data_IF_688623173560
#
_entry.id   IF_688623173560
#
_cell.length_a   1.000
_cell.length_b   1.000
_cell.length_c   1.000
_cell.angle_alpha   90.00
_cell.angle_beta   90.00
_cell.angle_gamma   90.00
#
_symmetry.space_group_name_H-M   'P 1'
#
loop_
_entity.id
_entity.type
_entity.pdbx_description
1 polymer ?
#
# COMPACT_ATOMS: atom_id res chain seq x y z
N UNK A 1 -2.82 -30.20 -11.92
CA UNK A 1 -3.01 -31.41 -11.09
C UNK A 1 -1.44 -31.85 -10.70
N UNK A 2 -0.64 -31.45 -10.63
CA UNK A 2 0.59 -31.45 -9.42
C UNK A 2 0.19 -31.25 -8.88
N UNK A 3 -0.75 -30.04 -8.07
CA UNK A 3 -0.82 -30.21 -6.61
C UNK A 3 -1.89 -30.67 -6.21
N UNK A 4 -2.80 -31.57 -6.92
CA UNK A 4 -3.83 -32.26 -7.12
C UNK A 4 -3.22 -33.99 -6.56
N UNK A 5 -2.22 -33.91 -6.66
CA UNK A 5 -1.53 -35.48 -6.36
C UNK A 5 -0.58 -35.47 -5.15
N UNK A 6 -0.62 -36.29 -4.43
CA UNK A 6 0.44 -36.59 -3.47
C UNK A 6 2.09 -36.80 -3.82
N UNK A 7 2.23 -37.18 -5.15
CA UNK A 7 2.98 -37.01 -5.10
C UNK A 7 3.88 -36.00 -6.10
N UNK A 8 3.06 -35.16 -6.83
CA UNK A 8 3.39 -34.81 -7.90
C UNK A 8 4.54 -33.43 -7.83
N UNK A 9 4.39 -32.99 -7.13
CA UNK A 9 5.55 -32.29 -6.38
C UNK A 9 7.45 -33.16 -6.49
N UNK A 10 6.78 -33.99 -5.60
CA UNK A 10 8.15 -35.06 -5.95
C UNK A 10 8.74 -35.70 -7.32
N UNK A 11 7.32 -35.78 -8.10
CA UNK A 11 8.04 -36.14 -9.51
C UNK A 11 8.43 -34.78 -10.20
N UNK A 12 7.44 -33.71 -10.16
CA UNK A 12 8.41 -32.57 -11.00
C UNK A 12 9.74 -32.43 -9.88
N UNK A 13 10.29 -32.64 -8.63
CA UNK A 13 11.60 -32.19 -8.45
C UNK A 13 12.78 -33.60 -9.00
N UNK A 14 11.96 -34.75 -9.38
CA UNK A 14 12.89 -35.76 -9.81
C UNK A 14 12.63 -35.52 -11.43
N UNK A 15 11.97 -35.14 -12.08
CA UNK A 15 12.27 -34.82 -13.18
C UNK A 15 13.22 -33.61 -13.31
N UNK A 16 12.80 -32.79 -13.11
CA UNK A 16 14.16 -31.41 -12.87
C UNK A 16 15.62 -31.73 -13.00
N UNK A 17 15.77 -32.99 -11.46
CA UNK A 17 17.07 -33.09 -11.24
C UNK A 17 17.97 -34.51 -11.89
N UNK A 18 16.76 -35.16 -12.45
CA UNK A 18 17.66 -36.22 -12.61
C UNK A 18 17.26 -37.04 -14.27
N UNK A 19 15.94 -36.01 -15.04
CA UNK A 19 16.33 -35.91 -16.40
C UNK A 19 16.70 -34.06 -17.01
N UNK A 20 16.61 -33.01 -15.99
CA UNK A 20 16.78 -31.97 -16.69
C UNK A 20 18.21 -31.62 -16.40
N UNK A 21 18.66 -32.35 -15.57
CA UNK A 21 19.88 -31.93 -14.77
C UNK A 21 20.20 -31.05 -13.83
N UNK A 22 19.14 -29.97 -13.84
CA UNK A 22 19.06 -29.14 -13.24
C UNK A 22 19.46 -29.66 -11.53
N UNK A 23 20.62 -28.50 -11.39
CA UNK A 23 21.03 -28.11 -10.44
C UNK A 23 20.11 -27.34 -9.05
N UNK A 24 20.16 -28.04 -8.02
CA UNK A 24 19.77 -27.65 -7.13
C UNK A 24 19.87 -26.32 -6.29
N UNK A 25 20.31 -24.93 -7.25
CA UNK A 25 20.49 -24.02 -6.72
C UNK A 25 20.23 -22.75 -6.75
N UNK A 26 18.68 -23.00 -6.71
CA UNK A 26 17.80 -22.51 -6.18
C UNK A 26 17.35 -22.71 -4.43
N UNK A 27 17.62 -21.17 -4.05
CA UNK A 27 17.10 -21.12 -2.48
C UNK A 27 16.51 -19.49 -2.54
N UNK A 28 15.90 -18.87 -1.63
CA UNK A 28 15.31 -17.98 -1.36
C UNK A 28 16.26 -16.80 -0.91
N UNK A 29 17.50 -17.24 -0.35
CA UNK A 29 18.93 -16.35 0.04
C UNK A 29 19.45 -16.16 -1.49
N UNK A 30 19.90 -16.96 -2.14
CA UNK A 30 20.96 -16.80 -3.24
C UNK A 30 19.80 -16.18 -4.07
N UNK A 31 18.47 -16.04 -4.70
CA UNK A 31 17.68 -15.28 -5.50
C UNK A 31 17.43 -13.87 -5.09
N UNK A 32 17.48 -13.77 -3.41
CA UNK A 32 16.98 -12.05 -3.00
C UNK A 32 18.34 -11.64 -3.17
N UNK A 33 19.34 -12.51 -3.10
CA UNK A 33 21.39 -11.83 -2.90
C UNK A 33 21.60 -11.51 -4.55
N UNK A 34 20.89 -12.00 -5.50
CA UNK A 34 20.72 -11.94 -7.18
C UNK A 34 20.23 -10.80 -7.37
N UNK A 35 18.91 -10.34 -6.89
CA UNK A 35 18.12 -9.64 -7.17
C UNK A 35 18.77 -8.44 -6.31
N UNK A 36 19.32 -8.24 -5.62
CA UNK A 36 19.90 -7.17 -4.77
C UNK A 36 21.46 -6.69 -5.65
N UNK A 37 22.01 -7.44 -6.22
CA UNK A 37 22.59 -7.61 -7.27
C UNK A 37 22.58 -7.28 -8.44
N UNK A 38 21.35 -7.06 -9.21
CA UNK A 38 20.99 -7.03 -10.08
C UNK A 38 20.20 -5.38 -9.86
N UNK A 39 19.67 -5.09 -8.65
CA UNK A 39 19.67 -3.76 -7.82
C UNK A 39 20.58 -2.56 -7.99
N UNK A 40 21.66 -2.78 -7.06
CA UNK A 40 22.77 -3.03 -7.09
C UNK A 40 23.88 -2.14 -7.85
N UNK A 41 23.70 -3.08 -9.17
CA UNK A 41 24.45 -2.57 -10.29
C UNK A 41 23.27 -1.91 -11.21
N UNK A 42 22.31 -1.77 -11.03
CA UNK A 42 21.22 -0.30 -11.78
C UNK A 42 21.56 0.79 -11.19
N UNK A 43 22.06 0.79 -9.73
CA UNK A 43 21.37 1.78 -8.96
C UNK A 43 22.84 2.47 -8.55
N UNK A 44 23.96 1.91 -8.14
CA UNK A 44 25.03 2.91 -7.99
C UNK A 44 24.73 3.24 -6.68
N UNK A 45 25.69 4.64 -6.66
CA UNK A 45 25.33 5.81 -5.48
C UNK A 45 24.21 6.42 -5.22
N UNK A 46 23.04 5.80 -6.14
CA UNK A 46 21.89 7.16 -6.01
C UNK A 46 21.14 7.28 -5.02
N UNK A 47 20.73 8.30 -4.56
CA UNK A 47 19.72 8.57 -3.56
C UNK A 47 18.41 8.16 -3.85
N UNK A 48 17.56 7.47 -2.55
CA UNK A 48 16.46 7.31 -2.71
C UNK A 48 15.80 7.45 -1.24
N UNK A 49 14.18 8.62 -1.63
CA UNK A 49 13.56 9.11 -0.86
C UNK A 49 12.68 7.77 -0.68
N UNK A 50 12.32 6.87 0.78
CA UNK A 50 11.45 5.81 1.23
C UNK A 50 10.48 6.35 1.87
N UNK A 51 9.45 6.30 1.14
CA UNK A 51 8.17 6.21 2.44
C UNK A 51 7.56 5.73 3.19
N UNK A 52 8.29 6.19 4.50
CA UNK A 52 8.45 4.67 5.58
C UNK A 52 7.31 5.28 6.46
N UNK A 53 5.92 4.67 6.79
CA UNK A 53 4.31 4.91 7.14
C UNK A 53 4.52 4.40 8.87
N UNK A 54 5.44 3.55 8.96
CA UNK A 54 5.80 2.96 10.31
C UNK A 54 4.96 1.33 10.37
N UNK A 55 4.53 1.06 9.38
CA UNK A 55 4.02 -0.31 8.65
C UNK A 55 5.42 -1.26 8.60
N UNK A 56 4.99 -2.49 8.20
CA UNK A 56 6.04 -3.64 8.33
C UNK A 56 6.16 -3.77 6.69
N UNK A 57 5.74 -3.12 5.74
CA UNK A 57 6.14 -3.44 4.32
C UNK A 57 6.99 -2.33 3.89
N UNK A 58 6.62 -0.91 4.64
CA UNK A 58 7.27 0.07 4.41
C UNK A 58 8.86 -0.03 5.40
N UNK A 59 8.55 -0.77 6.01
CA UNK A 59 9.90 -1.18 6.86
C UNK A 59 11.10 -1.87 6.09
N UNK A 60 10.51 -3.09 5.37
CA UNK A 60 11.25 -3.68 5.03
C UNK A 60 11.57 -3.08 3.59
N UNK A 61 11.07 -2.72 2.78
CA UNK A 61 11.20 -1.54 1.71
C UNK A 61 12.43 -0.85 2.06
N UNK A 62 12.80 -0.07 2.92
CA UNK A 62 14.17 0.62 3.49
C UNK A 62 15.20 -0.22 3.72
N UNK A 63 14.53 -1.25 4.23
CA UNK A 63 15.46 -2.03 4.69
C UNK A 63 16.56 -2.57 3.31
N UNK A 64 15.61 -3.63 2.25
CA UNK A 64 16.04 -3.62 1.09
C UNK A 64 16.76 -2.67 0.43
N UNK A 65 16.34 -1.93 0.34
CA UNK A 65 16.86 -0.21 -0.24
C UNK A 65 18.51 -0.04 -0.05
N UNK A 66 18.63 -0.02 1.56
CA UNK A 66 19.67 0.22 2.35
C UNK A 66 21.06 -1.30 1.97
N UNK A 67 20.67 -2.18 2.25
CA UNK A 67 20.94 -3.56 2.02
C UNK A 67 21.45 -3.92 0.63
N UNK A 68 20.97 -3.25 -0.19
CA UNK A 68 21.40 -3.13 -2.08
C UNK A 68 22.20 -2.01 -1.85
N UNK A 69 22.75 -1.34 -0.65
CA UNK A 69 23.81 -0.25 -1.12
C UNK A 69 23.57 1.43 -1.58
N UNK A 70 21.98 1.31 -0.87
CA UNK A 70 21.01 3.00 -1.93
C UNK A 70 21.68 3.90 -0.70
N UNK A 71 21.97 5.14 -0.88
CA UNK A 71 21.52 6.01 0.32
C UNK A 71 20.35 6.96 -0.04
N UNK A 72 19.29 5.95 1.21
CA UNK A 72 18.44 6.28 1.68
C UNK A 72 18.13 7.33 2.90
N UNK A 73 17.16 7.80 2.70
CA UNK A 73 16.44 8.36 3.43
C UNK A 73 14.80 8.36 3.47
N UNK A 74 14.48 8.14 4.62
CA UNK A 74 12.95 7.36 5.29
C UNK A 74 12.60 8.82 5.20
N UNK A 75 11.16 8.68 4.47
CA UNK A 75 10.39 9.99 4.77
C UNK A 75 9.07 9.94 5.30
N UNK A 76 8.08 10.13 6.34
CA UNK A 76 7.33 10.30 6.99
C UNK A 76 6.15 11.14 6.07
N UNK A 77 4.98 10.61 5.31
CA UNK A 77 4.07 11.77 4.79
C UNK A 77 3.38 12.08 5.98
N UNK A 78 2.87 13.30 6.57
CA UNK A 78 1.99 13.26 7.30
C UNK A 78 0.65 14.24 6.41
N UNK A 79 -0.44 13.29 6.19
CA UNK A 79 -1.41 13.54 5.39
C UNK A 79 -2.64 14.10 6.34
N UNK A 80 -2.95 13.38 7.33
CA UNK A 80 -3.55 13.67 8.41
C UNK A 80 -3.23 13.77 9.88
N UNK A 81 -3.86 14.75 10.38
CA UNK A 81 -3.62 14.69 12.19
C UNK A 81 -4.97 14.72 12.81
N UNK A 82 -5.89 15.39 12.45
CA UNK A 82 -7.18 15.59 12.76
C UNK A 82 -7.20 14.14 13.92
N UNK A 83 -8.09 14.22 14.88
CA UNK A 83 -8.76 13.40 15.75
C UNK A 83 -10.15 13.49 14.86
N UNK A 84 -10.57 11.98 14.92
CA UNK A 84 -12.25 11.85 15.02
C UNK A 84 -13.11 11.62 16.00
N UNK A 85 -14.41 11.95 16.04
CA UNK A 85 -15.07 11.83 17.44
C UNK A 85 -15.09 10.51 17.70
N UNK A 86 -14.21 10.28 19.20
CA UNK A 86 -14.17 8.98 19.62
C UNK A 86 -12.99 7.79 19.11
N UNK A 87 -12.03 8.59 18.15
CA UNK A 87 -11.22 7.87 17.48
C UNK A 87 -9.74 9.07 17.40
N UNK A 88 -8.85 8.81 18.19
CA UNK A 88 -7.73 9.21 17.87
C UNK A 88 -6.71 9.31 16.89
N UNK A 89 -6.30 10.03 15.84
CA UNK A 89 -5.62 9.76 14.72
C UNK A 89 -4.21 9.33 15.26
N UNK A 90 -3.88 8.13 14.47
CA UNK A 90 -2.86 7.40 15.26
C UNK A 90 -1.42 8.22 14.47
N UNK A 91 -1.60 9.43 14.05
CA UNK A 91 -0.31 9.50 13.35
C UNK A 91 1.10 9.93 14.19
N UNK A 92 0.93 10.18 15.54
CA UNK A 92 1.84 10.37 16.31
C UNK A 92 2.77 8.89 16.14
N UNK A 93 1.67 7.47 16.74
CA UNK A 93 2.90 6.46 17.21
C UNK A 93 2.92 5.81 15.75
N UNK A 94 2.73 5.93 14.46
CA UNK A 94 2.93 5.82 13.29
C UNK A 94 4.19 6.47 13.07
N UNK A 95 4.53 8.01 13.22
CA UNK A 95 5.67 8.71 12.93
C UNK A 95 6.71 8.70 13.56
N UNK A 96 6.38 7.91 14.92
CA UNK A 96 7.55 7.22 16.12
C UNK A 96 7.82 6.02 15.65
N UNK A 97 7.01 5.09 14.93
CA UNK A 97 7.84 3.60 14.48
C UNK A 97 8.33 3.98 13.23
N UNK A 98 7.72 4.51 12.44
CA UNK A 98 8.57 5.42 10.80
C UNK A 98 10.13 5.57 11.61
N UNK A 99 10.09 6.67 12.93
CA UNK A 99 11.54 6.92 13.13
C UNK A 99 12.39 6.10 13.80
N UNK A 100 11.79 4.63 14.55
CA UNK A 100 12.64 4.07 14.66
C UNK A 100 13.07 3.04 13.87
N UNK A 101 12.57 2.66 12.79
CA UNK A 101 12.99 1.94 11.99
C UNK A 101 14.05 3.08 11.06
N UNK A 102 14.03 4.00 11.00
CA UNK A 102 14.64 5.01 10.11
C UNK A 102 16.10 5.13 11.68
N UNK A 103 16.20 5.28 12.60
CA UNK A 103 16.81 4.60 13.59
C UNK A 103 17.78 3.30 13.51
N UNK A 104 17.48 2.51 13.69
CA UNK A 104 17.39 0.89 13.51
C UNK A 104 18.24 0.75 12.51
N UNK A 105 17.57 1.08 10.94
CA UNK A 105 18.63 1.18 9.92
C UNK A 105 19.76 1.99 9.72
N UNK A 106 19.98 3.15 10.76
CA UNK A 106 20.90 3.71 10.86
C UNK A 106 20.86 4.67 9.02
N UNK A 107 19.64 5.30 8.88
CA UNK A 107 19.17 6.07 7.63
C UNK A 107 18.53 7.39 8.14
N UNK A 108 18.82 8.47 7.14
CA UNK A 108 18.17 9.74 7.30
C UNK A 108 16.85 9.61 7.54
N UNK A 109 15.66 10.67 8.08
CA UNK A 109 14.50 10.74 8.78
C UNK A 109 14.32 12.00 8.25
N UNK A 110 13.17 12.28 7.18
CA UNK A 110 12.33 13.47 7.36
C UNK A 110 10.81 13.53 7.58
N UNK A 111 10.12 14.66 8.01
CA UNK A 111 8.95 14.68 7.93
C UNK A 111 8.05 15.56 6.68
N UNK A 112 7.49 15.06 5.98
CA UNK A 112 6.33 15.88 5.16
C UNK A 112 5.51 16.07 5.20
N UNK A 113 5.29 17.65 5.46
CA UNK A 113 3.64 18.10 6.22
C UNK A 113 3.18 17.95 4.71
N UNK A 114 1.73 16.94 4.27
CA UNK A 114 1.25 17.41 3.11
C UNK A 114 -0.35 17.73 3.77
N UNK A 115 -0.69 17.66 4.78
CA UNK A 115 -2.27 17.71 5.49
C UNK A 115 -2.63 18.74 4.55
N UNK A 116 -2.29 19.94 3.89
CA UNK A 116 -2.99 20.92 2.94
C UNK A 116 -3.45 20.77 2.14
N UNK A 117 -2.73 19.58 0.90
CA UNK A 117 -2.47 19.12 0.01
C UNK A 117 -3.31 17.96 0.00
N UNK A 118 -3.32 16.95 0.71
CA UNK A 118 -3.85 15.99 1.33
C UNK A 118 -5.40 16.07 1.41
N UNK A 119 -5.90 17.42 2.16
CA UNK A 119 -7.36 17.72 2.13
C UNK A 119 -7.97 18.12 0.82
N UNK A 120 -7.13 18.89 0.59
CA UNK A 120 -7.73 19.26 -0.93
C UNK A 120 -7.78 18.82 -2.18
N UNK A 121 -6.42 17.81 -2.23
CA UNK A 121 -6.87 16.48 -3.58
C UNK A 121 -7.24 15.39 -3.32
N UNK A 122 -7.52 15.08 -2.21
CA UNK A 122 -7.83 13.61 -1.87
C UNK A 122 -9.56 13.95 -1.07
N UNK A 123 -9.46 14.56 -0.36
CA UNK A 123 -10.61 14.31 0.91
C UNK A 123 -11.97 15.12 0.28
N UNK A 124 -11.32 16.44 -0.13
CA UNK A 124 -12.38 17.25 -0.81
C UNK A 124 -13.26 16.56 -1.95
N UNK A 125 -11.77 15.89 -2.79
CA UNK A 125 -12.40 14.97 -3.90
C UNK A 125 -13.43 13.79 -3.58
N UNK A 126 -13.07 12.84 -2.45
CA UNK A 126 -13.97 12.24 -1.91
C UNK A 126 -15.34 12.49 -1.16
N UNK A 127 -15.35 13.86 -0.66
CA UNK A 127 -16.12 14.38 -0.20
C UNK A 127 -17.45 14.39 -1.22
N UNK A 128 -16.81 15.52 -2.75
CA UNK A 128 -17.62 16.06 -4.12
C UNK A 128 -18.55 14.54 -4.54
N UNK A 129 -17.42 13.33 -4.58
CA UNK A 129 -18.06 12.34 -5.24
C UNK A 129 -18.97 11.44 -4.54
N UNK A 130 -19.32 11.29 -3.07
CA UNK A 130 -20.45 11.00 -2.37
C UNK A 130 -21.46 12.20 -2.38
N UNK A 131 -21.06 13.56 -2.62
CA UNK A 131 -22.57 14.45 -2.97
C UNK A 131 -22.92 14.29 -4.70
N UNK A 132 -21.94 13.75 -5.22
CA UNK A 132 -23.19 13.31 -6.61
C UNK A 132 -23.39 12.22 -6.08
N UNK A 133 -23.47 11.37 -5.25
CA UNK A 133 -23.65 10.12 -5.28
C UNK A 133 -23.07 9.44 -6.14
N UNK A 134 -21.99 9.34 -6.26
CA UNK A 134 -20.69 8.02 -6.60
C UNK A 134 -19.44 7.79 -5.30
N UNK A 135 -19.56 6.50 -5.48
CA UNK A 135 -18.91 5.97 -4.74
C UNK A 135 -17.09 6.16 -5.28
N UNK A 136 -16.52 7.44 -4.63
CA UNK A 136 -15.08 7.70 -4.88
C UNK A 136 -14.03 6.52 -4.44
N UNK A 137 -12.81 6.30 -5.15
CA UNK A 137 -12.08 5.83 -4.42
C UNK A 137 -10.62 6.46 -3.81
N UNK A 138 -11.15 7.07 -2.51
CA UNK A 138 -9.31 7.73 -2.28
C UNK A 138 -8.30 7.52 -2.49
N UNK A 139 -7.99 6.09 -1.92
CA UNK A 139 -6.69 5.29 -2.15
C UNK A 139 -6.36 5.75 -3.74
N UNK A 140 -6.46 5.65 -4.96
CA UNK A 140 -5.91 6.13 -6.31
C UNK A 140 -5.53 7.44 -6.23
N UNK A 141 -6.35 7.94 -5.67
CA UNK A 141 -6.41 9.86 -5.53
C UNK A 141 -5.43 10.21 -4.59
N UNK A 142 -4.95 9.36 -3.01
CA UNK A 142 -3.68 9.56 -2.45
C UNK A 142 -2.53 8.90 -3.47
N UNK A 143 -2.77 8.25 -4.05
CA UNK A 143 -1.09 7.19 -5.14
C UNK A 143 -1.24 8.36 -6.00
N UNK A 144 -2.05 9.23 -7.04
CA UNK A 144 -1.35 9.97 -8.16
C UNK A 144 -1.41 11.09 -7.72
N UNK A 145 -2.10 11.84 -6.47
CA UNK A 145 -1.62 13.25 -6.28
C UNK A 145 -0.90 13.60 -5.19
N UNK A 146 -0.78 12.88 -4.06
CA UNK A 146 0.32 12.92 -3.21
C UNK A 146 1.53 11.45 -3.14
N UNK A 147 1.08 10.40 -3.14
CA UNK A 147 2.46 9.88 -3.44
C UNK A 147 3.57 9.86 -4.86
N UNK A 148 2.77 9.85 -6.24
CA UNK A 148 3.45 9.50 -6.97
C UNK A 148 3.45 10.81 -7.54
N UNK A 149 2.99 12.01 -7.21
CA UNK A 149 3.16 13.67 -7.92
C UNK A 149 3.79 14.20 -6.90
N UNK A 150 3.00 14.99 -5.92
CA UNK A 150 3.31 15.62 -5.11
C UNK A 150 4.51 15.46 -4.15
N UNK A 151 4.84 13.98 -3.59
CA UNK A 151 5.96 13.28 -3.02
C UNK A 151 7.36 13.13 -3.65
N UNK A 152 6.65 13.08 -5.12
CA UNK A 152 7.89 12.61 -6.23
C UNK A 152 8.44 13.92 -6.48
N UNK A 153 7.88 15.22 -6.61
CA UNK A 153 8.45 16.12 -7.00
C UNK A 153 8.73 16.89 -5.95
N UNK A 154 9.10 16.76 -4.75
CA UNK A 154 9.54 17.20 -3.63
C UNK A 154 11.02 16.35 -3.90
N UNK A 155 10.45 15.26 -3.70
CA UNK A 155 11.76 14.13 -3.68
C UNK A 155 12.80 14.71 -5.09
N UNK A 156 12.67 14.89 -5.74
CA UNK A 156 13.28 15.51 -7.20
C UNK A 156 13.88 16.94 -7.20
N UNK A 157 13.12 17.72 -6.32
CA UNK A 157 13.71 18.94 -5.79
C UNK A 157 15.09 18.70 -4.78
N UNK A 158 14.85 17.66 -3.95
CA UNK A 158 15.47 17.94 -2.97
C UNK A 158 17.20 16.58 -3.47
N UNK A 159 16.58 16.66 -5.14
CA UNK A 159 17.83 16.05 -5.55
C UNK A 159 18.01 13.87 -5.49
N UNK A 160 17.00 13.68 -5.38
CA UNK A 160 16.71 12.28 -5.13
C UNK A 160 16.38 11.65 -6.61
N UNK A 161 17.34 10.43 -6.82
CA UNK A 161 16.92 9.92 -8.07
C UNK A 161 16.01 8.94 -8.04
N UNK A 162 15.51 8.57 -7.29
CA UNK A 162 14.15 7.64 -6.85
C UNK A 162 13.33 8.40 -5.77
N UNK A 163 12.13 7.80 -5.88
CA UNK A 163 11.00 7.62 -4.61
C UNK A 163 10.80 5.97 -4.51
N UNK A 164 10.98 5.30 -3.36
CA UNK A 164 10.32 4.39 -3.14
C UNK A 164 8.94 3.95 -2.08
N UNK A 165 8.29 3.12 -2.09
CA UNK A 165 6.82 3.09 -1.50
C UNK A 165 7.26 1.35 -0.87
N UNK A 166 6.40 0.58 -0.18
CA UNK A 166 5.78 -0.19 0.36
C UNK A 166 5.05 -1.02 -0.39
N UNK A 167 4.32 -0.43 -1.31
CA UNK A 167 3.60 -1.13 -2.27
C UNK A 167 4.01 -2.44 -2.83
N UNK A 168 3.00 -3.78 -3.38
CA UNK A 168 2.89 -4.84 -3.76
C UNK A 168 2.60 -4.31 -5.44
N UNK A 169 3.71 -4.37 -5.87
CA UNK A 169 3.48 -3.74 -7.56
C UNK A 169 4.89 -4.01 -7.92
N UNK A 170 5.35 -3.95 -9.20
CA UNK A 170 6.27 -4.03 -10.07
C UNK A 170 7.16 -2.48 -10.81
N UNK A 171 7.83 -2.38 -11.33
CA UNK A 171 8.12 -1.77 -12.55
C UNK A 171 9.10 -1.89 -13.40
N UNK A 172 8.80 -1.89 -14.81
CA UNK A 172 9.58 -2.31 -15.86
C UNK A 172 9.82 -0.60 -16.77
N UNK A 173 10.90 -0.44 -17.31
CA UNK A 173 10.88 0.84 -18.09
C UNK A 173 9.66 1.94 -18.32
N UNK A 174 9.25 2.32 -17.06
CA UNK A 174 7.57 3.07 -16.83
C UNK A 174 6.76 1.86 -16.74
N UNK A 175 6.34 1.25 -16.84
CA UNK A 175 5.14 -0.29 -17.26
C UNK A 175 5.23 -0.37 -15.48
N UNK A 176 3.83 -0.16 -14.70
CA UNK A 176 3.26 -0.73 -13.99
C UNK A 176 3.26 -2.59 -14.19
N UNK A 177 3.67 -3.01 -13.09
CA UNK A 177 3.00 -4.37 -13.58
C UNK A 177 3.09 -5.39 -11.87
N UNK A 178 2.01 -6.18 -11.83
CA UNK A 178 1.48 -7.00 -11.36
C UNK A 178 2.40 -7.41 -10.35
N UNK A 179 2.60 -7.22 -8.64
CA UNK A 179 3.14 -7.80 -7.81
C UNK A 179 3.28 -9.87 -7.90
N UNK A 180 3.97 -10.60 -7.46
CA UNK A 180 4.28 -11.83 -7.26
C UNK A 180 3.40 -12.57 -6.10
N UNK A 181 2.52 -11.57 -5.14
CA UNK A 181 1.81 -11.59 -4.30
C UNK A 181 0.50 -11.60 -4.78
N UNK A 182 -0.83 -12.35 -5.51
CA UNK A 182 -1.82 -12.09 -6.48
C UNK A 182 -3.06 -11.50 -5.00
N UNK A 183 -2.73 -12.05 -4.06
CA UNK A 183 -4.04 -11.21 -2.73
C UNK A 183 -3.05 -10.35 -2.19
N UNK A 184 -1.89 -9.51 -2.66
CA UNK A 184 -1.66 -8.63 -2.06
C UNK A 184 -1.54 -7.46 -3.26
N UNK A 185 -1.86 -7.66 -4.60
CA UNK A 185 -1.50 -7.31 -5.56
C UNK A 185 -2.31 -5.08 -5.61
N UNK A 186 -1.58 -4.79 -5.57
CA UNK A 186 -1.94 -2.87 -5.35
C UNK A 186 -1.72 -2.34 -6.87
N UNK A 187 -1.50 -3.17 -7.73
CA UNK A 187 -1.39 -2.42 -9.02
C UNK A 187 -2.78 -1.37 -9.39
N UNK A 188 -3.92 -2.34 -9.35
CA UNK A 188 -5.18 -1.34 -9.11
C UNK A 188 -5.52 -0.05 -8.62
N UNK A 189 -4.35 0.11 -7.47
CA UNK A 189 -4.47 2.03 -7.18
C UNK A 189 -3.29 2.45 -7.64
N UNK A 190 -2.90 2.19 -8.59
CA UNK A 190 -1.58 2.66 -9.08
C UNK A 190 -1.77 3.07 -10.55
N UNK A 191 -2.99 2.57 -11.42
CA UNK A 191 -2.86 2.82 -12.58
C UNK A 191 -3.18 4.18 -13.35
N UNK A 192 -3.49 5.05 -12.52
CA UNK A 192 -3.52 6.18 -12.68
C UNK A 192 -1.77 6.93 -12.47
N UNK A 193 -0.89 6.39 -12.16
CA UNK A 193 0.22 6.70 -12.10
C UNK A 193 1.00 6.95 -13.42
N UNK A 194 1.76 8.07 -13.81
CA UNK A 194 2.42 8.69 -15.20
C UNK A 194 3.71 7.14 -15.20
N UNK A 195 3.36 7.22 -16.61
CA UNK A 195 4.86 6.17 -16.91
C UNK A 195 6.24 6.62 -16.55
N UNK A 196 6.27 8.33 -16.76
CA UNK A 196 7.36 8.91 -16.73
C UNK A 196 7.78 8.77 -14.98
N UNK A 197 6.97 8.96 -14.25
CA UNK A 197 6.89 9.20 -13.24
C UNK A 197 7.56 7.74 -12.63
N UNK A 198 6.70 6.49 -13.30
CA UNK A 198 7.21 4.83 -12.66
C UNK A 198 8.72 4.71 -12.89
N UNK A 199 9.21 4.98 -14.03
CA UNK A 199 10.84 5.24 -14.39
C UNK A 199 11.42 5.68 -13.26
N UNK A 200 11.39 6.34 -12.17
CA UNK A 200 12.19 6.80 -10.84
C UNK A 200 11.41 6.21 -9.90
N UNK A 201 10.48 5.22 -9.59
CA UNK A 201 9.73 4.63 -8.74
C UNK A 201 10.40 3.20 -8.38
N UNK A 202 10.57 2.85 -7.17
CA UNK A 202 11.09 1.57 -6.91
C UNK A 202 9.67 0.97 -5.74
N UNK A 203 9.27 -0.13 -6.21
CA UNK A 203 9.03 -0.98 -5.10
C UNK A 203 9.63 -2.29 -4.48
N UNK A 204 10.23 -1.94 -3.61
CA UNK A 204 10.99 -3.51 -3.14
C UNK A 204 10.82 -4.33 -2.56
N UNK A 205 9.24 -4.63 -2.83
CA UNK A 205 8.87 -5.88 -1.91
C UNK A 205 7.98 -6.68 -2.92
N UNK A 206 7.92 -6.02 -4.16
CA UNK A 206 6.78 -6.02 -5.43
C UNK A 206 6.61 -7.92 -6.11
N UNK A 207 7.93 -8.57 -5.60
CA UNK A 207 8.40 -9.47 -6.00
C UNK A 207 8.88 -10.44 -4.78
N UNK A 208 8.19 -9.88 -3.88
CA UNK A 208 7.90 -10.74 -1.99
C UNK A 208 6.24 -11.11 -2.05
N UNK A 209 5.87 -12.26 -1.54
CA UNK A 209 4.51 -12.63 -0.95
C UNK A 209 4.34 -11.63 0.43
N UNK A 210 3.67 -12.07 1.21
CA UNK A 210 3.06 -11.43 2.55
C UNK A 210 4.01 -12.05 3.88
N UNK A 211 4.11 -13.10 3.80
CA UNK A 211 4.71 -13.85 4.66
C UNK A 211 6.31 -13.86 4.64
N UNK A 212 6.80 -14.04 3.20
CA UNK A 212 8.07 -13.31 3.14
C UNK A 212 8.68 -12.22 3.28
N UNK A 213 7.98 -11.28 3.02
CA UNK A 213 8.32 -10.04 3.82
C UNK A 213 7.95 -9.85 5.24
N UNK A 214 7.10 -10.53 6.21
CA UNK A 214 7.42 -11.18 7.25
C UNK A 214 8.23 -11.52 8.35
N UNK A 215 8.40 -12.44 7.19
CA UNK A 215 9.86 -13.02 7.40
C UNK A 215 10.99 -12.51 7.69
N UNK A 216 11.13 -11.54 6.76
CA UNK A 216 12.46 -10.78 6.32
C UNK A 216 12.17 -9.69 7.89
N UNK A 217 11.00 -9.52 7.76
CA UNK A 217 11.58 -8.21 9.24
C UNK A 217 11.61 -8.79 10.33
N UNK A 218 10.79 -9.97 10.42
CA UNK A 218 11.49 -10.97 11.83
C UNK A 218 13.05 -11.70 11.92
N UNK A 219 13.76 -11.69 10.81
CA UNK A 219 14.72 -12.00 10.90
C UNK A 219 15.85 -11.16 10.57
N UNK A 220 15.69 -9.51 10.28
CA UNK A 220 16.72 -8.36 10.96
C UNK A 220 15.84 -7.87 12.00
N UNK A 221 15.10 -8.20 12.85
CA UNK A 221 14.93 -8.00 13.82
C UNK A 221 13.94 -6.22 13.80
N UNK A 222 13.05 -6.29 12.99
CA UNK A 222 12.74 -4.92 12.77
C UNK A 222 11.43 -4.47 13.68
N UNK A 223 10.85 -3.52 14.57
CA UNK A 223 9.77 -3.35 15.14
C UNK A 223 9.15 -3.47 15.24
N UNK A 224 8.36 -2.89 13.95
CA UNK A 224 7.15 -3.62 13.07
C UNK A 224 7.12 -4.70 12.56
N UNK A 225 7.82 -5.91 13.14
CA UNK A 225 7.47 -6.61 12.51
C UNK A 225 6.29 -7.94 12.76
N UNK A 226 5.96 -7.37 13.94
CA UNK A 226 4.70 -7.97 14.74
C UNK A 226 3.46 -6.78 14.66
N UNK A 227 3.59 -5.99 13.99
CA UNK A 227 2.58 -4.63 13.80
C UNK A 227 1.70 -5.36 13.21
N UNK A 228 0.16 -5.22 13.39
CA UNK A 228 -0.76 -5.80 12.73
C UNK A 228 -0.95 -4.60 11.29
N UNK A 229 -1.19 -5.35 10.25
CA UNK A 229 -1.49 -4.43 9.17
C UNK A 229 -2.81 -3.10 9.24
N UNK A 230 -2.81 -1.58 8.71
CA UNK A 230 -3.01 -0.97 8.66
C UNK A 230 -4.46 -1.45 7.54
N UNK A 231 -5.56 -1.36 8.39
CA UNK A 231 -6.64 -1.67 7.93
C UNK A 231 -7.93 -0.51 7.14
N UNK A 232 -8.18 -0.30 6.02
CA UNK A 232 -9.22 0.74 5.84
C UNK A 232 -8.09 2.07 4.70
N UNK A 233 -9.05 3.01 4.80
CA UNK A 233 -8.48 4.01 3.69
C UNK A 233 -7.34 5.04 5.03
N UNK A 234 -6.66 5.38 3.91
CA UNK A 234 -5.23 5.39 4.75
C UNK A 234 -5.05 6.72 5.99
N UNK A 235 -6.01 7.89 5.81
CA UNK A 235 -6.07 8.33 6.99
C UNK A 235 -7.34 8.64 7.65
N UNK A 236 -8.74 7.40 7.53
CA UNK A 236 -9.47 7.30 8.01
C UNK A 236 -9.22 6.46 9.75
N UNK A 237 -8.13 5.51 9.31
CA UNK A 237 -8.02 4.62 10.00
C UNK A 237 -8.86 3.64 10.67
N UNK A 238 -8.92 2.91 11.72
CA UNK A 238 -9.92 2.02 12.02
C UNK A 238 -11.85 2.77 12.22
N UNK A 239 -11.39 4.21 11.73
CA UNK A 239 -12.99 4.78 11.62
C UNK A 239 -13.64 4.09 10.50
N UNK A 240 -15.10 4.00 10.51
CA UNK A 240 -16.24 3.73 9.06
C UNK A 240 -15.88 5.14 8.34
N UNK A 241 -16.53 4.43 7.15
CA UNK A 241 -16.19 5.98 6.05
C UNK A 241 -17.69 6.50 6.29
N UNK A 242 -18.76 5.64 7.41
CA UNK A 242 -20.14 6.79 7.66
C UNK A 242 -19.64 7.82 8.61
N UNK A 243 -18.78 6.73 9.65
CA UNK A 243 -18.92 8.46 10.41
C UNK A 243 -17.72 9.44 10.34
N UNK A 244 -16.92 9.18 9.24
CA UNK A 244 -16.11 10.39 8.64
C UNK A 244 -17.44 11.23 8.04
N UNK A 245 -17.79 10.91 7.04
CA UNK A 245 -18.96 10.90 5.85
C UNK A 245 -19.86 12.18 6.68
N UNK A 246 -20.29 11.92 8.23
CA UNK A 246 -21.34 12.38 8.87
C UNK A 246 -20.77 13.46 9.42
N UNK A 247 -19.66 13.56 9.13
CA UNK A 247 -19.25 15.17 9.84
C UNK A 247 -18.80 16.20 9.05
N UNK A 248 -18.40 15.77 7.68
CA UNK A 248 -18.57 17.08 6.09
C UNK A 248 -20.11 16.99 5.47
N UNK A 249 -21.25 16.10 5.44
CA UNK A 249 -22.39 16.02 5.03
C UNK A 249 -23.48 15.23 5.85
N UNK A 250 -24.46 16.63 5.63
CA UNK A 250 -25.41 16.98 5.69
C UNK A 250 -26.22 15.31 5.06
N UNK A 251 -26.98 14.30 5.73
CA UNK A 251 -27.44 13.20 5.31
C UNK A 251 -29.02 13.33 5.79
N UNK A 252 -30.19 12.90 5.35
CA UNK A 252 -31.38 12.83 5.55
C UNK A 252 -32.21 11.12 5.75
N UNK A 253 -32.47 10.62 6.26
CA UNK A 253 -32.93 9.12 6.42
C UNK A 253 -33.94 9.19 5.26
N UNK A 254 -33.79 7.63 4.55
CA UNK A 254 -35.05 7.65 3.34
C UNK A 254 -35.51 6.21 3.81
N UNK A 255 -36.14 5.82 2.57
CA UNK A 255 -36.94 4.65 2.65
C UNK A 255 -36.21 4.12 1.63
N UNK A 256 -36.27 2.66 1.76
CA UNK A 256 -35.68 1.51 1.10
C UNK A 256 -36.37 0.68 0.30
N UNK A 257 -36.91 0.90 -0.84
CA UNK A 257 -37.82 0.24 -1.55
C UNK A 257 -37.21 -1.16 -2.41
N UNK A 258 -38.37 -2.12 -2.73
CA UNK A 258 -38.06 -3.03 -3.77
C UNK A 258 -38.36 -2.65 -4.95
N UNK A 259 -37.93 -3.61 -6.26
CA UNK A 259 -37.83 -3.30 -7.28
C UNK A 259 -39.65 -3.26 -7.68
N UNK A 260 -40.60 -3.37 -7.00
CA UNK A 260 -42.23 -3.09 -7.11
C UNK A 260 -42.32 -1.89 -6.45
N UNK A 261 -41.46 -1.16 -5.90
CA UNK A 261 -42.06 0.44 -5.09
C UNK A 261 -42.32 0.13 -3.40
N UNK A 262 -42.38 -1.40 -2.92
CA UNK A 262 -43.05 -1.61 -1.93
C UNK A 262 -41.39 -1.03 -1.00
N UNK A 263 -41.84 -0.77 0.38
CA UNK A 263 -40.86 -0.11 1.53
C UNK A 263 -40.21 -1.48 2.08
N UNK A 264 -39.07 -1.66 1.70
CA UNK A 264 -38.49 -2.60 2.95
C UNK A 264 -37.87 -2.37 3.49
N UNK A 265 -37.41 -1.29 3.78
CA UNK A 265 -36.28 -0.75 5.13
C UNK A 265 -36.74 0.83 5.29
N UNK A 266 -35.32 1.22 5.95
CA UNK A 266 -35.03 2.49 6.12
C UNK A 266 -33.65 2.64 5.71
N UNK A 267 -33.05 3.67 5.49
CA UNK A 267 -31.71 4.14 5.82
C UNK A 267 -31.27 5.36 6.82
N UNK A 268 -30.52 5.72 6.93
CA UNK A 268 -29.65 6.98 7.44
C UNK A 268 -29.29 7.90 6.41
N UNK A 269 -29.37 7.72 5.22
CA UNK A 269 -27.99 8.33 4.66
C UNK A 269 -27.96 7.67 3.38
N UNK A 270 -28.53 7.79 1.43
CA UNK A 270 -27.94 6.45 0.57
C UNK A 270 -26.82 7.23 0.62
N UNK A 271 -25.72 8.35 0.93
CA UNK A 271 -24.57 8.31 0.51
C UNK A 271 -23.62 7.08 1.52
N UNK A 272 -24.29 6.59 2.22
CA UNK A 272 -23.09 5.63 3.15
C UNK A 272 -23.11 4.19 2.61
N UNK A 273 -24.38 4.39 1.19
CA UNK A 273 -24.27 2.77 0.84
C UNK A 273 -23.82 2.98 -0.74
N UNK A 274 -22.97 1.61 -1.15
CA UNK A 274 -22.56 1.60 -2.47
C UNK A 274 -23.61 0.47 -3.23
N UNK A 275 -23.96 1.25 -4.55
CA UNK A 275 -24.59 0.04 -5.67
C UNK A 275 -23.90 -1.25 -5.72
N UNK A 276 -24.86 -2.40 -5.13
CA UNK A 276 -24.40 -3.79 -5.18
C UNK A 276 -23.93 -4.35 -3.64
N UNK A 277 -24.44 -3.58 -2.80
CA UNK A 277 -23.76 -3.56 -1.51
C UNK A 277 -24.67 -4.43 -0.94
N UNK A 278 -24.50 -5.72 0.08
CA UNK A 278 -25.50 -7.02 0.18
C UNK A 278 -25.42 -6.85 1.77
N UNK A 279 -24.16 -5.99 2.41
CA UNK A 279 -24.37 -6.14 3.93
C UNK A 279 -24.86 -4.81 4.21
N UNK A 280 -25.09 -4.59 5.81
CA UNK A 280 -25.60 -3.60 6.57
C UNK A 280 -26.88 -2.50 5.88
N UNK A 281 -27.90 -3.00 5.32
CA UNK A 281 -28.79 -2.08 4.74
C UNK A 281 -30.21 -3.08 6.03
N UNK A 282 -29.99 -4.59 6.71
CA UNK A 282 -31.29 -4.93 7.73
C UNK A 282 -31.99 -4.56 6.49
N UNK A 283 -32.55 -5.53 5.65
CA UNK A 283 -33.44 -5.78 4.78
C UNK A 283 -33.80 -7.17 4.90
N UNK A 284 -34.27 -7.55 5.21
CA UNK A 284 -34.28 -9.19 5.33
C UNK A 284 -34.67 -9.50 3.69
N UNK A 285 -34.02 -10.98 3.34
CA UNK A 285 -34.74 -11.68 2.01
C UNK A 285 -33.14 -10.70 1.19
N UNK A 286 -32.58 -12.53 0.58
CA UNK A 286 -31.06 -12.38 -0.21
C UNK A 286 -31.66 -12.51 -1.42
#
# INVERSE_FOLDING_TARGET
EVYHSECGSKLLKNFAKYICGCESTWNMGSFAKEQMTKIKNQVGNKKVLCAVSGGVDSSVSALLLKQAGYDVTGVYMKNWSKDLPGFPCPWKEDYQDAKRIAVQLGIKFELFDFEKEYFEKVVEYMLDGFRAGITPNPDIMCNQEIKFKLFYDVARYKGADFIATGHYAQTKDGRLLKAVDDNKDQTYFLYRVESEVLKHVLFPIGHLTKPEVRKIAEENNLVTAKKKESMGICFVGKVGIKEFLSQYVQTESGKIKDQNGVIIGEHEGAIFYTIGQRHGLDVGGG
#
